data_IF_464220205329
#
_entry.id   IF_464220205329
#
_cell.length_a   1.000
_cell.length_b   1.000
_cell.length_c   1.000
_cell.angle_alpha   90.00
_cell.angle_beta   90.00
_cell.angle_gamma   90.00
#
_symmetry.space_group_name_H-M   'P 1'
#
loop_
_entity.id
_entity.type
_entity.pdbx_description
1 polymer ?
#
# COMPACT_ATOMS: atom_id res chain seq x y z
N UNK A 1 -12.17 -25.70 -29.63
CA UNK A 1 -11.62 -24.50 -29.04
C UNK A 1 -11.49 -24.94 -27.27
N UNK A 2 -10.46 -24.52 -26.93
CA UNK A 2 -10.06 -24.87 -25.43
C UNK A 2 -10.48 -23.98 -24.42
N UNK A 3 -11.70 -24.46 -23.69
CA UNK A 3 -11.90 -23.83 -22.62
C UNK A 3 -10.74 -23.72 -21.46
N UNK A 4 -11.02 -22.56 -21.02
CA UNK A 4 -9.77 -22.15 -19.56
C UNK A 4 -10.91 -22.46 -18.65
N UNK A 5 -10.31 -23.04 -17.31
CA UNK A 5 -10.56 -22.46 -15.89
C UNK A 5 -10.62 -21.14 -15.46
N UNK A 6 -11.64 -20.64 -15.60
CA UNK A 6 -11.73 -18.80 -14.54
C UNK A 6 -11.98 -19.44 -13.21
N UNK A 7 -11.38 -18.57 -12.40
CA UNK A 7 -11.21 -18.36 -11.32
C UNK A 7 -11.95 -17.27 -11.03
N UNK A 8 -13.50 -17.38 -10.58
CA UNK A 8 -14.17 -15.95 -10.32
C UNK A 8 -14.35 -15.46 -8.82
N UNK A 9 -13.99 -14.37 -8.74
CA UNK A 9 -14.22 -14.07 -7.32
C UNK A 9 -15.30 -12.66 -6.88
N UNK A 10 -16.28 -12.77 -6.09
CA UNK A 10 -16.68 -11.90 -5.66
C UNK A 10 -16.81 -11.10 -4.05
N UNK A 11 -16.18 -12.08 -3.21
CA UNK A 11 -15.25 -11.55 -1.99
C UNK A 11 -14.44 -12.81 -0.96
N UNK A 12 -14.06 -12.77 -0.28
CA UNK A 12 -13.59 -13.52 0.86
C UNK A 12 -14.38 -14.89 1.18
N UNK A 13 -15.69 -14.37 1.43
CA UNK A 13 -16.85 -15.69 2.13
C UNK A 13 -16.72 -16.93 1.22
N UNK A 14 -16.82 -18.22 2.04
CA UNK A 14 -17.61 -19.21 1.45
C UNK A 14 -18.54 -18.89 0.31
N UNK A 15 -18.13 -19.79 -0.57
CA UNK A 15 -19.21 -19.36 -1.73
C UNK A 15 -19.17 -17.85 -2.35
N UNK A 16 -17.96 -17.00 -2.00
CA UNK A 16 -17.45 -16.09 -2.78
C UNK A 16 -16.67 -16.10 -3.91
N UNK A 17 -16.40 -17.25 -3.62
CA UNK A 17 -15.53 -18.16 -5.10
C UNK A 17 -15.60 -19.11 -5.71
N UNK A 18 -16.06 -19.32 -7.17
CA UNK A 18 -15.84 -20.15 -7.84
C UNK A 18 -15.42 -20.37 -9.15
N UNK A 19 -15.18 -21.47 -9.39
CA UNK A 19 -14.55 -22.09 -10.91
C UNK A 19 -15.47 -22.44 -12.07
N UNK A 20 -15.35 -21.47 -13.15
CA UNK A 20 -16.24 -21.53 -14.47
C UNK A 20 -15.31 -21.46 -15.46
N UNK A 21 -15.82 -22.63 -16.27
CA UNK A 21 -15.58 -22.88 -17.48
C UNK A 21 -15.78 -22.16 -18.62
N UNK A 22 -14.86 -20.99 -19.28
CA UNK A 22 -14.91 -20.26 -20.43
C UNK A 22 -13.96 -19.90 -21.25
N UNK A 23 -14.65 -19.45 -22.91
CA UNK A 23 -13.63 -19.35 -23.86
C UNK A 23 -13.16 -18.30 -23.44
N UNK A 24 -11.58 -17.50 -23.86
CA UNK A 24 -11.27 -16.48 -23.51
C UNK A 24 -12.05 -15.24 -24.46
N UNK A 25 -12.45 -15.76 -25.70
CA UNK A 25 -13.30 -14.82 -26.45
C UNK A 25 -14.58 -14.41 -26.26
N UNK A 26 -15.18 -15.41 -24.99
CA UNK A 26 -16.82 -15.37 -24.77
C UNK A 26 -17.08 -13.63 -24.37
N UNK A 27 -18.00 -13.32 -24.77
CA UNK A 27 -18.44 -11.66 -24.56
C UNK A 27 -18.74 -11.71 -22.91
N UNK A 28 -18.34 -10.42 -22.37
CA UNK A 28 -18.62 -10.67 -20.84
C UNK A 28 -20.43 -10.41 -20.80
N UNK A 29 -21.26 -9.94 -21.42
CA UNK A 29 -22.48 -10.13 -21.20
C UNK A 29 -23.14 -11.87 -21.16
N UNK A 30 -22.44 -12.46 -22.47
CA UNK A 30 -22.31 -13.84 -21.95
C UNK A 30 -21.86 -14.61 -20.61
N UNK A 31 -20.73 -14.03 -20.27
CA UNK A 31 -20.45 -14.34 -18.95
C UNK A 31 -21.30 -14.01 -17.80
N UNK A 32 -21.65 -13.04 -17.60
CA UNK A 32 -22.56 -12.55 -16.60
C UNK A 32 -24.09 -13.58 -16.89
N UNK A 33 -24.20 -13.64 -17.76
CA UNK A 33 -25.58 -14.50 -17.88
C UNK A 33 -25.57 -15.80 -16.96
N UNK A 34 -24.42 -16.12 -17.66
CA UNK A 34 -23.80 -18.16 -16.76
C UNK A 34 -23.74 -17.86 -15.43
N UNK A 35 -23.16 -16.57 -14.88
CA UNK A 35 -22.68 -16.00 -13.27
C UNK A 35 -24.00 -16.02 -12.55
N UNK A 36 -24.92 -15.50 -13.47
CA UNK A 36 -26.33 -15.29 -13.02
C UNK A 36 -27.24 -15.92 -13.08
N UNK A 37 -27.17 -17.07 -14.30
CA UNK A 37 -28.31 -18.81 -14.06
C UNK A 37 -27.49 -19.62 -13.10
N UNK A 38 -26.09 -19.01 -12.62
CA UNK A 38 -25.37 -20.15 -11.93
C UNK A 38 -25.70 -19.47 -10.16
N UNK A 39 -26.27 -18.40 -10.24
CA UNK A 39 -26.54 -17.68 -8.84
C UNK A 39 -25.50 -16.92 -8.17
N UNK A 40 -24.02 -16.94 -8.74
CA UNK A 40 -22.82 -16.49 -8.67
C UNK A 40 -22.96 -14.72 -8.21
N UNK A 41 -23.87 -14.15 -9.38
CA UNK A 41 -24.06 -13.15 -9.17
C UNK A 41 -25.56 -13.00 -9.10
N UNK A 42 -26.19 -11.82 -8.29
CA UNK A 42 -27.43 -11.33 -8.44
C UNK A 42 -28.07 -10.93 -10.36
N UNK A 43 -29.35 -10.89 -10.31
CA UNK A 43 -29.79 -10.37 -11.52
C UNK A 43 -30.17 -9.39 -11.82
N UNK A 44 -29.34 -9.17 -13.12
CA UNK A 44 -29.52 -7.64 -13.17
C UNK A 44 -30.66 -6.54 -12.76
N UNK A 45 -30.79 -5.75 -12.68
CA UNK A 45 -32.21 -4.83 -11.87
C UNK A 45 -32.47 -3.86 -13.03
N UNK A 46 -33.37 -3.77 -13.64
CA UNK A 46 -34.05 -2.85 -14.62
C UNK A 46 -34.78 -2.02 -14.37
N UNK A 47 -34.20 -0.68 -13.57
CA UNK A 47 -35.46 0.50 -13.36
C UNK A 47 -36.62 0.64 -14.14
N UNK A 48 -37.42 1.27 -13.26
CA UNK A 48 -39.03 1.51 -14.46
C UNK A 48 -38.20 2.50 -15.78
N UNK A 49 -37.26 2.88 -15.73
CA UNK A 49 -37.06 3.80 -16.77
C UNK A 49 -36.29 3.23 -17.92
N UNK A 50 -36.08 2.22 -18.42
CA UNK A 50 -35.28 0.80 -18.76
C UNK A 50 -33.87 1.19 -18.54
N UNK A 51 -33.15 1.58 -17.22
CA UNK A 51 -31.58 1.97 -17.39
C UNK A 51 -31.39 0.58 -16.53
N UNK A 52 -30.32 -0.15 -17.10
CA UNK A 52 -29.77 -1.51 -16.33
C UNK A 52 -28.84 -1.34 -15.48
N UNK A 53 -29.15 -1.25 -14.15
CA UNK A 53 -28.14 -0.54 -12.96
C UNK A 53 -27.98 -1.87 -12.16
N UNK A 54 -26.60 -2.48 -12.64
CA UNK A 54 -25.72 -3.58 -11.63
C UNK A 54 -25.37 -2.85 -10.58
N UNK A 55 -25.40 -3.58 -9.31
CA UNK A 55 -24.76 -2.92 -8.52
C UNK A 55 -23.11 -4.17 -8.70
N UNK A 56 -23.50 -5.41 -8.95
CA UNK A 56 -22.04 -5.98 -9.42
C UNK A 56 -21.43 -5.58 -10.43
N UNK A 57 -20.39 -5.51 -10.55
CA UNK A 57 -19.60 -4.95 -12.23
C UNK A 57 -18.30 -5.77 -12.27
N UNK A 58 -17.66 -6.10 -13.28
CA UNK A 58 -16.57 -6.95 -13.40
C UNK A 58 -15.34 -5.61 -13.41
N UNK A 59 -14.21 -6.03 -12.88
CA UNK A 59 -13.34 -5.49 -12.96
C UNK A 59 -12.19 -5.51 -13.83
N UNK A 60 -11.36 -4.80 -14.82
CA UNK A 60 -10.38 -4.76 -15.36
C UNK A 60 -8.91 -4.88 -15.07
N UNK A 61 -8.66 -6.51 -14.58
CA UNK A 61 -7.54 -6.91 -13.55
C UNK A 61 -6.21 -6.55 -14.64
N UNK A 62 -6.35 -6.18 -15.98
CA UNK A 62 -5.17 -5.67 -17.17
C UNK A 62 -5.16 -4.35 -16.87
N UNK A 63 -6.17 -3.51 -16.55
CA UNK A 63 -6.34 -2.08 -16.62
C UNK A 63 -4.67 -1.28 -16.22
N UNK A 64 -4.29 -0.74 -17.46
CA UNK A 64 -3.16 0.51 -16.98
C UNK A 64 -3.85 1.47 -16.91
N UNK A 65 -4.44 2.28 -15.99
CA UNK A 65 -4.98 3.34 -15.88
C UNK A 65 -4.42 4.10 -15.20
N UNK A 66 -4.84 5.54 -15.59
CA UNK A 66 -4.13 6.79 -14.78
C UNK A 66 -5.35 7.06 -13.84
N UNK A 67 -6.79 6.45 -14.13
CA UNK A 67 -8.48 6.65 -13.21
C UNK A 67 -8.51 5.20 -12.92
N UNK A 68 -8.29 5.02 -11.88
CA UNK A 68 -8.79 3.88 -11.66
C UNK A 68 -10.12 3.43 -11.27
N UNK A 69 -11.18 4.15 -11.39
CA UNK A 69 -12.56 4.00 -11.70
C UNK A 69 -12.94 3.82 -13.32
N UNK A 70 -11.83 3.55 -14.08
CA UNK A 70 -12.08 3.10 -15.47
C UNK A 70 -11.65 1.84 -15.23
N UNK A 71 -11.60 0.96 -14.41
CA UNK A 71 -11.31 -0.32 -14.22
C UNK A 71 -12.31 -0.99 -14.11
N UNK A 72 -13.53 0.04 -13.56
CA UNK A 72 -15.38 -1.01 -13.59
C UNK A 72 -15.82 -0.93 -15.06
N UNK A 73 -16.07 -2.45 -15.31
CA UNK A 73 -16.85 -2.30 -16.71
C UNK A 73 -18.49 -2.20 -16.75
N UNK A 74 -18.79 -1.38 -17.47
CA UNK A 74 -20.29 -0.49 -17.56
C UNK A 74 -21.23 -1.94 -18.24
N UNK A 75 -22.03 -1.97 -17.42
CA UNK A 75 -22.75 -3.09 -18.06
C UNK A 75 -23.20 -2.95 -19.68
N UNK A 76 -23.36 -1.85 -20.18
CA UNK A 76 -23.44 -1.29 -21.58
C UNK A 76 -22.46 -1.39 -22.55
N UNK A 77 -20.94 -1.69 -21.82
CA UNK A 77 -19.89 -2.05 -22.65
C UNK A 77 -19.40 -3.58 -22.33
N UNK A 78 -20.15 -4.21 -21.31
CA UNK A 78 -20.05 -6.03 -21.90
C UNK A 78 -20.39 -6.73 -22.74
N UNK A 79 -21.18 -6.35 -23.46
CA UNK A 79 -21.52 -6.95 -24.90
C UNK A 79 -20.40 -6.98 -25.88
N UNK A 80 -19.83 -5.59 -25.48
CA UNK A 80 -18.55 -5.66 -26.86
C UNK A 80 -17.05 -6.13 -26.42
N UNK A 81 -17.00 -6.42 -24.94
CA UNK A 81 -15.32 -7.01 -24.51
C UNK A 81 -15.24 -8.38 -23.90
N UNK A 82 -14.57 -8.95 -24.30
CA UNK A 82 -14.45 -10.60 -24.74
C UNK A 82 -13.58 -10.45 -23.41
N UNK A 83 -14.05 -11.87 -22.39
CA UNK A 83 -13.21 -12.19 -21.45
C UNK A 83 -11.95 -11.88 -21.07
N UNK A 84 -10.90 -12.48 -22.27
CA UNK A 84 -9.54 -12.30 -22.25
C UNK A 84 -9.04 -11.28 -21.72
N UNK A 85 -9.88 -9.93 -22.33
CA UNK A 85 -9.50 -8.41 -22.07
C UNK A 85 -9.23 -8.04 -20.41
N UNK A 86 -10.49 -8.38 -19.49
CA UNK A 86 -10.15 -7.95 -18.15
C UNK A 86 -9.29 -8.94 -17.21
N UNK A 87 -9.37 -10.34 -17.50
CA UNK A 87 -8.73 -11.65 -16.71
C UNK A 87 -7.86 -10.64 -15.93
N UNK A 88 -7.25 -10.78 -14.70
CA UNK A 88 -6.28 -10.52 -14.08
C UNK A 88 -5.51 -11.75 -13.68
N UNK A 89 -4.02 -11.99 -13.20
CA UNK A 89 -3.08 -12.35 -13.08
C UNK A 89 -2.92 -14.41 -13.55
N UNK A 90 -1.93 -14.35 -14.61
CA UNK A 90 -1.94 -15.54 -15.25
C UNK A 90 -2.97 -15.75 -15.87
N UNK A 91 -3.71 -14.85 -16.88
CA UNK A 91 -5.02 -14.72 -17.71
C UNK A 91 -5.94 -16.04 -17.19
N UNK A 92 -6.13 -15.90 -15.78
CA UNK A 92 -7.65 -16.98 -15.30
C UNK A 92 -8.32 -16.56 -14.09
N UNK A 93 -8.24 -15.04 -13.78
CA UNK A 93 -8.78 -14.34 -12.81
C UNK A 93 -10.05 -13.69 -13.04
N UNK A 94 -10.97 -13.66 -12.98
CA UNK A 94 -12.21 -12.70 -12.88
C UNK A 94 -12.50 -12.28 -11.68
N UNK A 95 -12.39 -10.61 -11.30
CA UNK A 95 -12.80 -10.38 -9.94
C UNK A 95 -13.87 -9.52 -11.02
N UNK A 96 -15.31 -9.18 -9.82
CA UNK A 96 -16.20 -8.51 -9.10
C UNK A 96 -16.50 -8.39 -8.52
N UNK A 97 -17.16 -6.70 -8.20
CA UNK A 97 -17.17 -6.00 -7.07
C UNK A 97 -18.49 -5.52 -7.14
N UNK A 98 -18.84 -4.80 -5.63
CA UNK A 98 -20.09 -4.15 -5.44
C UNK A 98 -19.77 -2.69 -5.52
N UNK A 99 -20.74 -2.14 -7.13
CA UNK A 99 -20.25 -0.59 -6.96
C UNK A 99 -20.91 0.46 -6.12
N UNK A 100 -21.93 -0.06 -5.61
CA UNK A 100 -23.03 0.97 -4.73
C UNK A 100 -22.72 0.76 -3.26
N UNK A 101 -21.87 -0.28 -2.69
CA UNK A 101 -21.22 -0.57 -1.62
C UNK A 101 -21.22 0.75 -0.91
N UNK A 102 -22.20 0.62 0.43
CA UNK A 102 -22.40 2.03 1.07
C UNK A 102 -21.38 1.64 2.67
N UNK A 103 -21.05 0.28 2.98
CA UNK A 103 -19.86 -0.28 4.24
C UNK A 103 -19.01 -1.29 3.27
N UNK A 104 -17.51 -1.03 3.92
CA UNK A 104 -16.41 -1.49 3.47
C UNK A 104 -16.42 -2.13 1.85
N UNK A 105 -16.22 -0.84 1.37
CA UNK A 105 -16.02 -1.01 -0.15
C UNK A 105 -15.15 -1.71 -0.45
N UNK A 106 -14.63 -2.48 -1.50
CA UNK A 106 -13.38 -2.73 -2.20
C UNK A 106 -12.38 -2.08 -2.62
N UNK A 107 -11.11 -1.79 -1.93
CA UNK A 107 -10.08 -1.26 -2.36
C UNK A 107 -9.42 -1.72 -3.70
N UNK A 108 -9.13 -0.74 -4.89
CA UNK A 108 -8.52 -1.22 -6.13
C UNK A 108 -6.96 -0.25 -5.90
N UNK A 109 -5.80 -0.76 -6.16
CA UNK A 109 -4.96 0.02 -5.97
C UNK A 109 -3.80 -0.06 -7.09
N UNK A 110 -2.36 0.04 -6.91
CA UNK A 110 -1.94 0.06 -8.17
C UNK A 110 -0.62 -1.05 -7.06
N UNK A 111 -0.33 -2.10 -7.19
CA UNK A 111 0.69 -3.04 -6.34
C UNK A 111 2.36 -1.98 -6.24
N UNK A 112 2.77 -1.73 -5.30
CA UNK A 112 4.40 -0.96 -4.91
C UNK A 112 5.37 -1.64 -3.96
N UNK A 113 6.27 -1.42 -4.29
CA UNK A 113 7.04 -1.84 -3.33
C UNK A 113 8.07 -0.37 -2.36
N UNK A 114 7.77 0.51 -2.60
CA UNK A 114 7.73 1.39 -2.18
C UNK A 114 6.71 3.04 -2.53
N UNK A 115 6.83 3.84 -1.39
CA UNK A 115 6.18 4.68 -1.51
C UNK A 115 6.52 5.92 -1.76
N UNK A 116 6.32 7.00 -2.54
CA UNK A 116 7.09 8.27 -2.48
C UNK A 116 6.16 9.48 -2.65
N UNK A 117 6.97 10.82 -1.90
CA UNK A 117 6.38 12.03 -2.20
C UNK A 117 8.07 12.30 -2.22
N UNK A 118 7.85 13.68 -3.21
CA UNK A 118 9.09 14.78 -3.41
C UNK A 118 10.60 13.48 -3.34
N UNK A 119 11.32 14.12 -2.18
CA UNK A 119 12.91 13.54 -2.06
C UNK A 119 12.52 12.39 -0.65
N UNK A 120 11.56 12.16 -0.59
CA UNK A 120 10.85 10.72 0.52
C UNK A 120 10.86 9.18 -0.43
N UNK A 121 11.23 8.76 -0.04
CA UNK A 121 10.35 6.81 -0.18
C UNK A 121 10.70 6.27 1.10
N UNK A 122 9.26 5.49 0.76
CA UNK A 122 9.21 5.02 2.32
C UNK A 122 8.70 3.31 1.65
N UNK A 123 9.16 2.72 2.47
CA UNK A 123 9.11 0.99 2.28
C UNK A 123 8.38 -0.04 3.77
N UNK A 124 7.23 -0.25 3.89
CA UNK A 124 7.12 -1.38 5.05
C UNK A 124 7.42 -2.86 4.54
N UNK A 125 8.32 -3.65 5.50
CA UNK A 125 8.12 -4.81 5.54
C UNK A 125 8.08 -5.45 6.57
N UNK A 126 8.28 -7.09 6.64
CA UNK A 126 8.41 -8.09 7.77
C UNK A 126 9.39 -7.35 9.11
N UNK A 127 9.43 -7.24 9.76
CA UNK A 127 10.95 -7.17 11.12
C UNK A 127 11.29 -8.73 10.66
N UNK A 128 12.43 -8.87 9.91
CA UNK A 128 12.81 -9.98 9.60
C UNK A 128 14.28 -9.72 11.03
N UNK A 129 14.91 -9.29 11.21
CA UNK A 129 16.10 -8.71 12.17
C UNK A 129 15.68 -9.08 13.12
N UNK A 130 14.72 -8.60 14.33
CA UNK A 130 14.66 -8.80 15.48
C UNK A 130 14.40 -10.37 16.08
N UNK A 131 14.47 -10.94 16.84
CA UNK A 131 14.19 -12.44 16.70
C UNK A 131 13.06 -13.31 17.75
N UNK A 132 12.36 -11.40 18.39
CA UNK A 132 11.10 -11.70 18.88
C UNK A 132 10.11 -11.51 18.06
N UNK A 133 10.44 -10.85 16.87
CA UNK A 133 9.58 -9.88 16.05
C UNK A 133 9.61 -11.13 14.88
N UNK A 134 10.13 -11.57 14.27
CA UNK A 134 10.31 -12.90 13.86
C UNK A 134 9.47 -13.99 14.58
N UNK A 135 9.38 -14.50 15.77
CA UNK A 135 8.91 -15.26 16.51
C UNK A 135 6.81 -15.07 16.60
N UNK A 136 7.05 -13.67 16.02
CA UNK A 136 5.64 -13.10 16.31
C UNK A 136 5.11 -13.18 15.28
N UNK A 137 5.71 -12.92 13.98
CA UNK A 137 5.33 -12.85 12.21
C UNK A 137 5.14 -14.10 12.08
N UNK A 138 5.99 -15.01 12.52
CA UNK A 138 5.99 -16.45 12.29
C UNK A 138 4.26 -17.28 12.92
N UNK A 139 4.21 -17.17 14.41
CA UNK A 139 3.04 -17.37 15.10
C UNK A 139 1.56 -16.77 14.50
N UNK A 140 1.53 -15.67 14.11
CA UNK A 140 0.57 -15.09 13.01
C UNK A 140 0.21 -15.44 11.89
N UNK A 141 1.66 -16.29 11.11
CA UNK A 141 1.28 -16.46 9.53
C UNK A 141 1.10 -15.17 8.88
N UNK A 142 2.10 -14.21 9.23
CA UNK A 142 2.51 -13.50 8.32
C UNK A 142 2.74 -13.48 7.17
N UNK A 143 2.29 -12.54 6.64
CA UNK A 143 2.86 -12.30 4.58
C UNK A 143 3.25 -10.81 4.44
N UNK A 144 4.53 -10.84 3.85
CA UNK A 144 4.68 -9.61 3.35
C UNK A 144 3.94 -8.58 3.24
N UNK A 145 3.82 -7.39 3.93
CA UNK A 145 2.51 -6.36 3.23
C UNK A 145 2.74 -5.94 2.03
N UNK A 146 0.70 -5.81 1.84
CA UNK A 146 0.59 -5.78 0.44
C UNK A 146 -0.12 -3.89 0.64
N UNK A 147 1.34 -3.43 -0.02
CA UNK A 147 1.50 -2.01 -0.35
C UNK A 147 0.76 -1.74 -1.73
N UNK A 148 -0.08 -0.75 -1.54
CA UNK A 148 -0.70 0.13 -2.63
C UNK A 148 -0.29 1.36 -2.70
N UNK A 149 -0.42 2.04 -4.27
CA UNK A 149 -0.49 3.09 -4.70
C UNK A 149 -1.89 3.69 -4.85
N UNK A 150 -1.91 4.93 -4.89
CA UNK A 150 -3.61 5.35 -5.65
C UNK A 150 -4.60 4.62 -6.05
N UNK A 151 -4.96 4.28 -4.15
CA UNK A 151 -5.86 3.06 -3.86
C UNK A 151 -7.25 4.30 -3.91
N UNK A 152 -8.21 3.66 -4.58
CA UNK A 152 -9.67 4.14 -4.14
C UNK A 152 -10.60 3.05 -4.12
N UNK A 153 -12.05 2.95 -3.25
CA UNK A 153 -12.74 2.24 -2.99
C UNK A 153 -13.16 2.12 -4.84
N UNK A 154 -13.90 1.09 -5.14
CA UNK A 154 -14.68 0.82 -6.48
C UNK A 154 -16.38 1.26 -6.08
N UNK A 155 -17.10 1.47 -5.21
CA UNK A 155 -18.06 2.25 -4.68
C UNK A 155 -18.12 3.75 -5.04
N UNK A 156 -19.29 3.53 -5.73
CA UNK A 156 -19.17 5.38 -6.08
C UNK A 156 -20.27 6.36 -5.55
N UNK A 157 -20.72 4.97 -3.93
CA UNK A 157 -21.36 5.96 -2.98
C UNK A 157 -20.65 6.01 -1.88
N UNK A 158 -18.86 5.85 -2.19
CA UNK A 158 -17.99 6.03 -0.69
C UNK A 158 -17.36 7.20 -1.09
N UNK A 159 -17.12 8.40 -0.81
CA UNK A 159 -15.81 9.17 -1.24
C UNK A 159 -14.63 8.72 0.07
N UNK A 160 -13.86 7.96 -0.69
CA UNK A 160 -12.04 7.85 0.12
C UNK A 160 -11.66 7.90 -0.93
N UNK A 161 -10.43 8.69 -0.93
CA UNK A 161 -9.10 8.72 -1.55
C UNK A 161 -7.55 8.09 -0.87
N UNK A 162 -7.11 7.33 -0.54
CA UNK A 162 -6.20 6.59 -0.15
C UNK A 162 -5.02 6.88 -0.87
N UNK A 163 -3.91 7.90 -0.55
CA UNK A 163 -2.86 7.79 -1.32
C UNK A 163 -1.85 6.76 -1.57
N UNK A 164 -1.85 6.28 -0.05
CA UNK A 164 -0.95 4.94 0.20
C UNK A 164 -1.41 3.99 0.97
N UNK A 165 -1.77 2.69 0.37
CA UNK A 165 -2.36 1.72 1.86
C UNK A 165 -0.98 0.72 1.82
N UNK A 166 -1.19 0.27 3.21
CA UNK A 166 -0.15 -1.03 3.43
C UNK A 166 -1.38 -2.15 4.30
N UNK A 167 -1.85 -3.19 3.75
CA UNK A 167 -2.69 -4.33 4.41
C UNK A 167 -1.77 -5.32 5.06
N UNK A 168 -1.84 -5.48 6.48
CA UNK A 168 -0.88 -6.73 7.10
C UNK A 168 -1.96 -7.72 7.61
N UNK A 169 -1.34 -9.02 8.02
CA UNK A 169 -2.11 -9.58 9.02
C UNK A 169 -2.11 -9.02 10.27
N UNK A 170 -3.29 -9.02 10.92
CA UNK A 170 -3.03 -8.33 12.39
C UNK A 170 -1.75 -9.07 13.10
N UNK A 171 -1.23 -8.12 14.06
CA UNK A 171 0.10 -8.45 14.81
C UNK A 171 0.92 -8.75 14.21
N UNK A 172 1.09 -8.21 12.75
CA UNK A 172 2.36 -8.58 12.27
C UNK A 172 3.35 -7.28 12.90
N UNK A 173 4.33 -7.45 13.06
CA UNK A 173 5.58 -6.81 13.43
C UNK A 173 6.05 -6.36 12.12
N UNK A 174 6.84 -4.79 11.89
CA UNK A 174 7.48 -4.61 10.75
C UNK A 174 8.37 -3.78 10.70
N UNK A 175 9.03 -3.35 9.61
CA UNK A 175 10.35 -2.44 9.77
C UNK A 175 9.20 -1.49 8.63
N UNK A 176 10.42 -0.01 9.31
CA UNK A 176 9.83 0.46 7.98
C UNK A 176 11.28 1.61 7.37
N UNK A 177 11.48 1.05 6.50
CA UNK A 177 12.42 1.82 5.68
C UNK A 177 12.69 2.94 4.74
N UNK A 178 13.62 4.29 5.81
CA UNK A 178 13.14 5.17 5.13
C UNK A 178 13.96 6.10 4.20
N UNK A 179 13.95 6.09 3.08
CA UNK A 179 15.40 6.72 1.82
C UNK A 179 15.05 8.32 1.41
N UNK A 180 15.73 9.01 2.47
CA UNK A 180 15.78 10.60 1.91
C UNK A 180 16.83 11.19 1.53
N UNK A 181 17.33 12.54 1.07
CA UNK A 181 18.14 13.24 0.34
C UNK A 181 18.34 13.66 1.58
N UNK A 182 19.62 13.80 1.77
CA UNK A 182 20.20 14.46 3.10
C UNK A 182 21.57 15.74 2.82
N UNK A 183 21.46 16.67 3.45
CA UNK A 183 22.48 17.96 3.60
C UNK A 183 23.86 17.18 4.34
N UNK A 184 24.46 18.16 5.58
CA UNK A 184 25.17 16.92 6.47
C UNK A 184 24.31 15.76 6.51
N UNK A 185 22.84 15.78 6.84
CA UNK A 185 21.80 14.44 6.95
C UNK A 185 20.40 14.57 6.66
N UNK A 186 19.46 13.90 7.54
CA UNK A 186 18.23 14.54 7.88
C UNK A 186 17.76 14.22 9.34
N UNK A 187 16.74 14.83 9.53
CA UNK A 187 15.61 13.76 10.10
C UNK A 187 14.87 13.54 9.60
N UNK A 188 14.16 12.42 10.55
CA UNK A 188 13.04 11.95 9.82
C UNK A 188 12.05 11.61 11.49
N UNK A 189 10.51 12.02 10.91
CA UNK A 189 9.63 11.84 12.21
C UNK A 189 8.52 11.33 11.43
N UNK A 190 7.94 9.99 12.10
CA UNK A 190 7.46 8.57 11.71
C UNK A 190 6.20 8.40 13.24
N UNK A 191 4.98 8.41 12.65
CA UNK A 191 4.00 8.19 13.55
C UNK A 191 2.54 7.65 13.03
N UNK A 192 1.44 7.46 13.58
CA UNK A 192 0.35 7.90 13.51
C UNK A 192 -0.02 9.47 13.75
N UNK A 193 -1.33 9.97 13.16
CA UNK A 193 -1.81 11.72 13.73
C UNK A 193 -2.35 11.74 15.59
N UNK A 194 -2.52 10.32 15.79
CA UNK A 194 -3.34 9.98 17.21
C UNK A 194 -2.54 8.65 17.83
N UNK A 195 -2.07 8.59 18.97
CA UNK A 195 -1.50 7.45 19.76
C UNK A 195 0.22 7.96 19.97
N UNK A 196 0.70 6.93 20.09
CA UNK A 196 2.32 6.79 20.59
C UNK A 196 3.01 6.93 19.08
N UNK A 197 3.75 8.19 19.01
CA UNK A 197 4.90 7.95 17.58
C UNK A 197 5.96 6.95 17.65
N UNK A 198 6.04 6.83 17.10
CA UNK A 198 7.16 5.75 17.09
C UNK A 198 8.40 6.58 16.12
N UNK A 199 8.70 7.87 16.06
CA UNK A 199 9.68 8.61 15.87
C UNK A 199 9.09 9.94 16.34
N UNK A 200 9.32 10.73 17.61
CA UNK A 200 8.16 12.07 17.58
C UNK A 200 8.91 12.80 16.69
N UNK A 201 8.48 14.37 16.30
CA UNK A 201 8.99 15.29 15.55
C UNK A 201 9.62 15.88 16.08
N UNK A 202 9.71 15.91 17.49
CA UNK A 202 10.45 16.74 18.34
C UNK A 202 10.73 16.45 19.57
N UNK A 203 11.53 17.30 20.54
CA UNK A 203 11.61 16.38 21.91
C UNK A 203 13.28 15.50 21.80
N UNK A 204 13.40 14.69 22.53
CA UNK A 204 14.44 14.35 23.28
C UNK A 204 14.89 12.67 22.87
N UNK A 205 13.90 11.86 22.01
CA UNK A 205 13.62 10.85 21.28
C UNK A 205 13.86 11.17 19.82
N UNK A 206 13.78 12.47 19.33
CA UNK A 206 13.87 12.14 17.55
C UNK A 206 15.39 11.37 17.41
N UNK A 207 15.45 11.40 15.51
CA UNK A 207 16.06 10.12 15.51
C UNK A 207 16.48 11.23 14.33
N UNK A 208 17.67 11.20 13.84
CA UNK A 208 18.57 11.55 12.89
C UNK A 208 19.41 10.27 11.63
N UNK A 209 19.47 10.55 10.57
CA UNK A 209 20.23 9.81 9.89
C UNK A 209 21.98 10.96 9.50
N UNK A 210 22.53 10.99 9.76
CA UNK A 210 23.84 11.77 9.16
C UNK A 210 25.09 11.11 8.89
N UNK A 211 26.10 11.70 8.57
CA UNK A 211 26.91 11.54 7.88
C UNK A 211 28.54 11.97 8.11
N UNK A 212 29.45 11.62 8.49
CA UNK A 212 30.72 12.82 8.54
C UNK A 212 31.65 12.17 7.36
N UNK A 213 31.62 13.63 6.97
CA UNK A 213 32.60 13.35 5.15
C UNK A 213 31.46 12.63 3.87
N UNK A 214 30.76 12.35 3.82
CA UNK A 214 29.69 11.73 2.40
C UNK A 214 28.24 12.83 2.75
N UNK A 215 28.00 13.90 2.36
CA UNK A 215 27.52 14.66 2.84
C UNK A 215 26.56 14.89 1.33
N UNK A 216 25.16 15.42 1.35
CA UNK A 216 24.79 15.64 0.00
C UNK A 216 24.05 14.64 -1.02
N UNK A 217 23.47 13.41 -0.21
CA UNK A 217 23.07 12.57 -1.06
C UNK A 217 21.91 11.49 -0.30
N UNK A 218 21.33 10.63 -1.10
CA UNK A 218 19.93 9.66 -1.01
C UNK A 218 20.87 8.67 0.33
N UNK A 219 20.09 8.44 1.05
CA UNK A 219 20.39 6.85 1.99
C UNK A 219 19.09 6.48 2.84
N UNK A 220 19.33 5.28 2.55
CA UNK A 220 18.31 4.46 3.68
C UNK A 220 18.73 4.52 4.58
N UNK A 221 17.75 4.59 5.68
CA UNK A 221 17.62 4.13 7.13
C UNK A 221 16.43 3.54 7.74
N UNK A 222 16.70 2.49 8.27
CA UNK A 222 15.41 1.81 8.94
C UNK A 222 14.78 1.65 9.83
N UNK A 223 13.94 1.78 10.34
CA UNK A 223 13.36 1.71 12.09
C UNK A 223 12.23 0.56 12.22
N UNK A 224 13.03 0.06 13.10
CA UNK A 224 11.79 -1.39 14.31
C UNK A 224 11.53 -1.54 14.93
N UNK A 225 11.83 -0.39 15.94
CA UNK A 225 11.17 0.11 16.81
C UNK A 225 10.59 1.85 17.03
N UNK A 226 10.26 1.90 18.59
CA UNK A 226 9.99 3.06 18.87
C UNK A 226 11.01 3.54 19.30
N UNK A 227 11.52 5.16 19.17
CA UNK A 227 12.50 5.84 19.42
C UNK A 227 12.62 5.86 21.01
N UNK A 228 11.95 6.05 21.41
CA UNK A 228 11.88 6.35 22.89
C UNK A 228 11.49 4.66 24.03
N UNK A 229 11.27 3.62 23.56
CA UNK A 229 10.94 2.50 23.91
C UNK A 229 11.15 1.34 22.98
N UNK A 230 12.61 -0.14 23.98
CA UNK A 230 12.72 -0.79 23.32
C UNK A 230 11.52 -1.97 22.86
N UNK A 231 10.99 -1.31 21.99
CA UNK A 231 9.73 -2.30 21.34
C UNK A 231 9.62 -2.12 19.79
N UNK A 232 9.14 -3.02 19.34
CA UNK A 232 9.01 -3.28 17.49
C UNK A 232 7.93 -2.47 17.56
N UNK A 233 7.96 -2.16 16.01
CA UNK A 233 6.53 -1.79 15.73
C UNK A 233 5.50 -2.96 15.25
N UNK A 234 4.34 -3.39 16.12
CA UNK A 234 3.33 -4.15 15.57
C UNK A 234 1.76 -3.39 15.43
N UNK A 235 1.34 -4.14 13.92
CA UNK A 235 0.04 -3.57 13.75
C UNK A 235 -0.93 -4.43 13.68
N UNK A 236 -1.54 -4.04 14.64
CA UNK A 236 -2.96 -4.22 15.53
C UNK A 236 -4.38 -3.87 14.54
N UNK A 237 -5.50 -4.19 14.61
CA UNK A 237 -6.48 -3.83 14.43
C UNK A 237 -7.31 -3.07 15.46
N UNK A 238 -7.30 -1.49 15.13
CA UNK A 238 -8.06 -0.67 15.64
C UNK A 238 -9.11 -1.28 17.22
N UNK A 239 -9.99 -1.95 16.69
CA UNK A 239 -10.45 -2.83 17.96
C UNK A 239 -9.63 -3.56 19.28
N UNK A 240 -8.63 -4.00 18.54
CA UNK A 240 -7.81 -4.62 19.31
C UNK A 240 -7.45 -3.29 20.83
N UNK A 241 -7.35 -2.19 20.25
CA UNK A 241 -7.27 -0.96 21.22
C UNK A 241 -8.16 0.21 21.82
N UNK A 242 -9.25 -0.63 21.29
CA UNK A 242 -10.54 0.40 21.90
C UNK A 242 -10.69 1.46 21.43
N UNK A 243 -10.27 1.71 20.14
CA UNK A 243 -10.37 3.09 19.47
C UNK A 243 -11.54 3.37 19.05
N UNK A 244 -12.13 4.41 19.27
CA UNK A 244 -13.75 5.06 18.87
C UNK A 244 -14.16 5.27 17.30
N UNK A 245 -15.19 4.60 16.79
CA UNK A 245 -15.19 4.98 15.13
C UNK A 245 -15.26 6.31 14.94
N UNK A 246 -15.07 7.43 15.80
CA UNK A 246 -14.74 8.71 15.11
C UNK A 246 -13.33 9.07 15.08
N UNK A 247 -12.26 8.00 15.71
CA UNK A 247 -11.18 8.17 15.28
C UNK A 247 -10.10 7.15 14.53
N UNK A 248 -11.21 6.70 14.11
CA UNK A 248 -10.32 5.08 13.53
C UNK A 248 -9.12 5.90 12.51
N UNK A 249 -9.49 6.61 11.49
CA UNK A 249 -8.59 7.39 10.33
C UNK A 249 -7.51 8.20 11.51
N UNK A 250 -7.63 8.76 12.29
CA UNK A 250 -6.15 9.57 13.01
C UNK A 250 -5.29 8.11 13.79
N UNK A 251 -5.52 6.84 13.55
CA UNK A 251 -4.81 6.02 14.39
C UNK A 251 -4.33 5.24 13.34
N UNK A 252 -4.99 4.90 12.14
CA UNK A 252 -4.77 4.55 10.88
C UNK A 252 -3.68 4.96 10.08
N UNK A 253 -4.00 6.72 10.07
CA UNK A 253 -2.94 7.82 9.23
C UNK A 253 -1.59 7.64 9.75
N UNK A 254 -0.64 6.75 9.03
CA UNK A 254 0.73 6.94 9.45
C UNK A 254 1.41 7.72 8.40
N UNK A 255 2.21 8.67 8.72
CA UNK A 255 2.81 9.84 8.18
C UNK A 255 4.58 9.88 8.85
N UNK A 256 4.93 9.35 7.49
CA UNK A 256 6.60 9.64 7.41
C UNK A 256 7.29 10.98 6.67
N UNK A 257 7.87 11.50 7.71
CA UNK A 257 8.52 12.72 6.88
C UNK A 257 10.00 13.26 7.52
N UNK A 258 10.23 14.08 6.58
CA UNK A 258 11.83 14.01 6.17
C UNK A 258 12.18 15.82 6.34
N UNK A 259 13.18 16.20 7.10
CA UNK A 259 13.59 17.59 7.12
C UNK A 259 15.10 17.26 6.63
N UNK A 260 16.09 18.90 6.54
CA UNK A 260 17.47 18.61 6.03
C UNK A 260 17.90 18.81 7.61
N UNK A 261 18.96 18.03 7.74
CA UNK A 261 19.65 18.35 8.68
C UNK A 261 20.94 18.93 8.01
N UNK A 262 21.13 20.37 8.49
CA UNK A 262 22.59 21.30 7.65
C UNK A 262 24.02 21.38 8.57
N UNK A 263 23.94 20.82 10.00
CA UNK A 263 24.68 21.31 10.82
C UNK A 263 24.58 19.78 11.67
N UNK A 264 25.45 19.38 12.30
CA UNK A 264 26.14 18.75 13.68
C UNK A 264 27.25 18.23 13.81
N UNK A 265 27.37 18.67 15.24
CA UNK A 265 28.60 18.27 16.13
C UNK A 265 28.46 16.60 16.61
N UNK A 266 30.09 16.17 16.22
CA UNK A 266 30.09 14.59 16.21
C UNK A 266 31.76 14.42 17.04
N UNK A 267 31.68 13.72 18.23
CA UNK A 267 33.32 13.71 18.77
C UNK A 267 34.42 15.12 18.74
N UNK A 268 33.66 16.25 18.89
CA UNK A 268 34.31 17.61 18.75
C UNK A 268 34.42 17.65 17.30
N UNK A 269 34.10 17.67 16.34
CA UNK A 269 34.25 17.69 15.56
C UNK A 269 32.53 18.46 14.49
N UNK A 270 32.65 19.81 14.21
CA UNK A 270 31.56 20.24 13.26
C UNK A 270 31.40 19.47 11.76
N UNK A 271 30.55 19.42 11.54
CA UNK A 271 29.78 18.78 9.92
C UNK A 271 28.87 19.33 9.37
N UNK A 272 29.43 20.39 8.33
CA UNK A 272 28.02 20.86 7.42
C UNK A 272 28.01 21.14 6.45
N UNK A 273 26.55 21.08 5.73
CA UNK A 273 26.86 21.38 4.19
C UNK A 273 24.82 21.87 4.35
N UNK A 274 25.10 22.90 3.37
CA UNK A 274 23.45 23.60 3.32
C UNK A 274 23.37 23.78 1.82
N UNK A 275 23.92 22.60 0.55
CA UNK A 275 23.59 22.47 -0.83
C UNK A 275 22.32 21.85 -0.68
N UNK A 276 21.39 22.47 -2.07
CA UNK A 276 19.92 22.13 -1.91
C UNK A 276 19.66 20.43 -2.33
N UNK A 277 18.66 19.77 -2.02
CA UNK A 277 18.08 18.74 -2.86
C UNK A 277 18.27 19.52 -4.58
N UNK A 278 18.51 18.27 -5.18
CA UNK A 278 18.23 18.16 -6.69
C UNK A 278 17.08 19.06 -6.90
N UNK A 279 17.22 19.22 -8.36
CA UNK A 279 15.26 19.80 -8.95
C UNK A 279 14.42 19.03 -9.00
N UNK A 280 13.35 18.76 -8.30
CA UNK A 280 12.43 17.74 -8.74
C UNK A 280 11.92 17.89 -9.98
N UNK A 281 12.47 16.91 -11.11
CA UNK A 281 11.81 16.85 -12.40
C UNK A 281 10.46 16.40 -12.27
N UNK A 282 9.19 17.04 -12.66
CA UNK A 282 7.93 16.88 -13.09
C UNK A 282 7.91 16.02 -13.86
N UNK A 283 6.87 14.80 -14.05
CA UNK A 283 6.57 13.82 -14.69
C UNK A 283 5.79 14.88 -15.95
N UNK A 284 6.30 15.28 -17.00
CA UNK A 284 5.47 15.89 -18.07
C UNK A 284 5.10 15.35 -18.86
N UNK A 285 3.67 16.00 -19.38
CA UNK A 285 2.35 15.92 -20.12
C UNK A 285 2.98 15.58 -21.21
N UNK A 286 3.49 14.43 -21.76
CA UNK A 286 3.59 13.79 -23.25
C UNK A 286 2.65 12.26 -22.61
N UNK A 287 1.44 11.96 -23.45
CA UNK A 287 1.22 10.87 -23.55
C UNK A 287 2.24 10.01 -23.06
N UNK A 288 2.25 9.15 -22.12
CA UNK A 288 3.11 8.10 -21.99
C UNK A 288 4.19 7.91 -22.51
N UNK A 289 5.45 8.19 -21.48
CA UNK A 289 6.99 7.54 -21.60
C UNK A 289 7.46 8.18 -20.34
N UNK A 290 7.63 7.21 -19.73
CA UNK A 290 8.81 6.90 -18.80
C UNK A 290 9.87 7.35 -19.55
N UNK A 291 10.94 8.06 -19.37
CA UNK A 291 12.32 8.44 -20.22
C UNK A 291 13.01 9.93 -19.51
N UNK A 292 13.89 9.69 -18.54
CA UNK A 292 15.10 9.43 -18.72
C UNK A 292 16.17 10.96 -18.67
N UNK A 293 17.18 11.14 -18.18
CA UNK A 293 18.11 11.75 -18.74
C UNK A 293 19.16 11.67 -17.31
N UNK A 294 20.44 11.11 -17.68
CA UNK A 294 21.97 11.07 -16.86
C UNK A 294 22.12 10.85 -15.57
N UNK A 295 20.98 10.56 -14.43
CA UNK A 295 21.14 9.60 -13.72
C UNK A 295 20.30 8.57 -13.45
N UNK A 296 20.67 7.32 -13.44
CA UNK A 296 20.03 6.10 -13.95
C UNK A 296 18.66 6.08 -12.99
N UNK A 297 17.80 5.71 -13.42
CA UNK A 297 16.21 4.99 -12.59
C UNK A 297 17.30 4.12 -12.60
N UNK A 298 17.08 3.48 -11.13
CA UNK A 298 17.35 2.59 -10.62
C UNK A 298 16.62 1.40 -11.33
N UNK A 299 17.40 0.33 -11.81
CA UNK A 299 16.01 -0.69 -12.53
C UNK A 299 15.02 -1.30 -11.79
N UNK A 300 15.14 -1.10 -10.12
CA UNK A 300 13.66 -1.10 -9.01
C UNK A 300 12.43 -0.54 -9.85
N UNK A 301 12.55 1.02 -10.36
CA UNK A 301 11.57 1.22 -10.17
C UNK A 301 10.87 0.97 -11.52
N UNK A 302 11.17 0.62 -12.60
CA UNK A 302 11.45 -0.22 -13.72
C UNK A 302 10.73 -1.46 -13.42
N UNK A 303 11.51 -1.87 -12.70
CA UNK A 303 10.64 -3.68 -12.18
C UNK A 303 9.46 -3.37 -11.83
N UNK A 304 9.14 -2.40 -10.73
CA UNK A 304 7.76 -2.63 -10.05
C UNK A 304 6.49 -2.20 -11.25
N UNK A 305 6.49 -1.48 -12.16
CA UNK A 305 5.69 -1.83 -13.21
C UNK A 305 4.44 -2.43 -13.69
N UNK A 306 5.70 -3.75 -13.79
CA UNK A 306 4.87 -4.88 -13.88
C UNK A 306 3.88 -5.61 -13.19
N UNK A 307 3.58 -5.17 -12.18
CA UNK A 307 1.88 -5.20 -11.30
C UNK A 307 0.66 -4.55 -11.62
N UNK A 308 -0.30 -5.39 -12.29
CA UNK A 308 -1.24 -4.92 -12.15
C UNK A 308 -2.49 -4.38 -11.05
N UNK A 309 -3.50 -4.19 -11.50
CA UNK A 309 -4.48 -3.84 -10.61
C UNK A 309 -4.96 -4.64 -9.67
N UNK A 310 -4.48 -4.35 -8.31
CA UNK A 310 -4.57 -5.12 -6.96
C UNK A 310 -5.57 -4.79 -6.46
N UNK A 311 -6.77 -5.73 -5.97
CA UNK A 311 -7.98 -5.97 -5.42
C UNK A 311 -7.86 -6.01 -3.95
N UNK A 312 -8.14 -5.28 -3.13
CA UNK A 312 -8.27 -5.91 -1.26
C UNK A 312 -10.10 -5.70 -0.95
N UNK A 313 -10.49 -6.75 -0.94
CA UNK A 313 -12.17 -7.21 -0.73
C UNK A 313 -12.36 -6.26 0.82
N UNK A 314 -13.48 -5.26 1.15
CA UNK A 314 -13.45 -4.26 1.54
C UNK A 314 -14.17 -5.30 3.64
N UNK A 315 -14.26 -6.07 3.17
CA UNK A 315 -15.19 -6.98 4.14
C UNK A 315 -14.15 -7.85 4.40
N UNK A 316 -13.12 -8.51 3.90
CA UNK A 316 -11.58 -9.00 4.26
C UNK A 316 -10.78 -8.20 5.29
N UNK A 317 -10.90 -7.01 5.60
CA UNK A 317 -9.49 -5.71 5.85
C UNK A 317 -10.68 -5.25 7.07
N UNK A 318 -9.61 -4.35 8.11
CA UNK A 318 -10.20 -3.39 8.69
C UNK A 318 -9.23 -2.38 9.48
N UNK A 319 -9.57 -0.92 9.28
CA UNK A 319 -8.34 0.00 10.00
C UNK A 319 -7.44 -0.56 10.79
N UNK A 320 -6.11 -0.78 10.54
CA UNK A 320 -4.75 -1.31 11.46
C UNK A 320 -3.97 0.52 11.59
N UNK A 321 -3.22 0.49 13.13
CA UNK A 321 -2.61 1.18 13.30
C UNK A 321 -1.47 0.30 14.45
N UNK A 322 -0.42 1.26 14.14
CA UNK A 322 0.89 1.12 14.68
C UNK A 322 0.73 1.23 16.66
N UNK A 323 1.29 -0.08 17.33
CA UNK A 323 1.49 -0.33 18.59
C UNK A 323 2.75 -1.14 18.96
N UNK A 324 2.90 -1.04 20.27
CA UNK A 324 4.20 -1.50 21.07
C UNK A 324 4.29 -2.92 20.78
N UNK A 325 5.01 -3.65 19.81
CA UNK A 325 5.29 -4.79 20.18
C UNK A 325 6.02 -5.41 20.73
N UNK A 326 6.52 -6.90 20.57
CA UNK A 326 7.78 -7.47 21.31
C UNK A 326 9.41 -6.73 21.54
N UNK A 327 10.22 -6.84 22.18
CA UNK A 327 11.06 -6.02 22.64
C UNK A 327 12.42 -6.57 21.50
N UNK A 328 12.43 -5.15 20.70
CA UNK A 328 13.48 -5.12 19.88
C UNK A 328 15.29 -5.03 20.53
N UNK A 329 16.09 -5.32 19.71
CA UNK A 329 17.38 -5.60 20.00
C UNK A 329 17.98 -4.48 19.24
N UNK A 330 17.19 -3.48 18.41
CA UNK A 330 17.60 -2.30 17.76
C UNK A 330 18.77 -0.84 18.40
N UNK A 331 19.92 -0.84 18.05
CA UNK A 331 20.16 0.21 19.05
C UNK A 331 20.35 1.28 18.08
N UNK A 332 20.66 2.50 18.27
CA UNK A 332 20.83 3.68 18.08
C UNK A 332 22.05 4.30 17.35
N UNK A 333 22.57 4.49 16.95
CA UNK A 333 23.75 4.98 16.57
C UNK A 333 24.53 5.99 17.79
N UNK A 334 25.60 6.42 17.75
CA UNK A 334 26.27 7.31 18.92
C UNK A 334 25.36 8.72 18.38
N UNK A 335 25.00 9.64 20.08
CA UNK A 335 24.43 10.58 19.77
C UNK A 335 25.63 11.78 18.96
N UNK A 336 24.77 13.15 18.66
CA UNK A 336 25.05 13.87 17.42
C UNK A 336 24.35 15.29 18.48
N UNK A 337 24.91 16.24 18.27
CA UNK A 337 25.09 17.70 19.23
C UNK A 337 24.99 18.76 18.38
N UNK A 338 24.48 20.22 18.70
CA UNK A 338 24.17 21.19 18.13
C UNK A 338 23.69 21.29 16.78
N UNK A 339 22.22 20.11 16.45
CA UNK A 339 22.06 20.43 15.41
C UNK A 339 21.18 21.47 14.60
N UNK A 340 21.54 22.45 13.65
CA UNK A 340 21.05 22.56 12.54
C UNK A 340 19.86 22.30 11.69
N UNK A 341 18.78 22.37 11.85
CA UNK A 341 18.00 21.35 10.97
C UNK A 341 16.89 22.72 10.00
N UNK A 342 16.14 22.56 9.19
CA UNK A 342 15.28 22.85 8.46
C UNK A 342 14.09 22.75 9.26
N UNK A 343 13.08 23.67 8.53
CA UNK A 343 12.01 23.88 9.67
C UNK A 343 11.25 22.40 9.33
N UNK A 344 10.28 22.14 9.46
CA UNK A 344 8.85 21.10 8.93
C UNK A 344 8.19 21.93 7.98
N UNK A 345 8.31 22.79 8.01
CA UNK A 345 7.56 24.13 6.86
C UNK A 345 8.53 23.16 5.24
N UNK A 346 9.51 23.42 5.79
CA UNK A 346 10.71 23.41 4.57
C UNK A 346 11.27 22.19 4.31
N UNK A 347 9.83 20.77 4.66
CA UNK A 347 10.05 19.50 4.52
C UNK A 347 10.36 18.73 3.14
N UNK A 348 11.68 17.87 3.23
CA UNK A 348 11.90 17.12 2.01
C UNK A 348 10.87 16.25 0.86
N UNK A 349 10.07 16.00 1.95
CA UNK A 349 8.88 15.15 1.70
C UNK A 349 8.04 14.34 2.98
N UNK A 350 7.11 14.31 2.48
CA UNK A 350 5.39 13.77 3.46
C UNK A 350 5.17 12.39 2.66
N UNK A 351 4.98 10.86 3.28
CA UNK A 351 4.66 9.93 2.38
C UNK A 351 3.42 9.71 3.92
N UNK A 352 2.63 9.62 3.27
CA UNK A 352 1.34 9.77 4.44
C UNK A 352 0.84 7.51 3.75
N UNK A 353 0.86 7.09 4.89
CA UNK A 353 0.62 5.43 4.71
C UNK A 353 -0.92 5.50 5.34
N UNK A 354 -2.03 4.97 4.90
CA UNK A 354 -2.89 3.85 5.64
C UNK A 354 -2.82 2.62 6.27
N UNK A 355 -2.78 2.62 7.12
CA UNK A 355 -3.22 0.61 7.41
C UNK A 355 -4.17 0.50 7.76
N UNK A 356 -3.79 -0.71 6.77
CA UNK A 356 -5.41 -2.05 7.26
C UNK A 356 -4.81 -3.39 7.57
N UNK A 357 -5.89 -4.21 8.35
CA UNK A 357 -5.44 -5.79 9.03
C UNK A 357 -6.22 -6.21 8.27
N UNK A 358 -5.90 -7.61 7.62
CA UNK A 358 -7.12 -8.77 7.73
C UNK A 358 -7.65 -9.19 8.66
N UNK A 359 -8.58 -9.47 8.56
CA UNK A 359 -9.78 -9.78 9.70
C UNK A 359 -9.34 -11.52 10.36
N UNK A 360 -8.44 -11.83 9.11
CA UNK A 360 -8.39 -13.38 9.42
C UNK A 360 -7.12 -13.69 8.66
N UNK A 361 -6.25 -14.55 9.08
CA UNK A 361 -5.27 -15.45 8.11
C UNK A 361 -5.96 -16.12 6.90
N UNK A 362 -7.06 -16.48 7.34
CA UNK A 362 -8.22 -17.35 6.08
C UNK A 362 -8.01 -16.11 5.04
N UNK A 363 -8.46 -14.73 5.78
CA UNK A 363 -8.76 -13.92 4.70
C UNK A 363 -7.33 -13.68 3.81
N UNK A 364 -6.21 -13.34 4.60
CA UNK A 364 -5.22 -12.87 4.02
C UNK A 364 -4.76 -14.01 2.80
N UNK A 365 -4.67 -15.21 3.13
CA UNK A 365 -4.42 -16.30 2.08
C UNK A 365 -5.27 -15.89 0.85
N UNK A 366 -6.49 -16.01 1.16
CA UNK A 366 -7.69 -16.03 0.09
C UNK A 366 -7.65 -14.50 -1.08
N UNK A 367 -6.78 -13.36 -0.29
CA UNK A 367 -6.85 -12.15 -1.04
C UNK A 367 -5.25 -12.41 -1.65
N UNK A 368 -4.15 -12.61 -1.08
CA UNK A 368 -3.11 -12.50 -1.31
C UNK A 368 -2.63 -13.87 -2.83
N UNK A 369 -2.89 -14.94 -1.98
CA UNK A 369 -2.95 -15.74 -3.06
C UNK A 369 -4.05 -16.50 -4.26
N UNK A 370 -5.02 -15.79 -3.79
CA UNK A 370 -6.44 -15.58 -4.59
C UNK A 370 -6.85 -14.97 -5.30
N UNK A 371 -7.10 -13.60 -5.06
CA UNK A 371 -7.54 -12.22 -5.53
C UNK A 371 -5.92 -11.89 -6.72
N UNK A 372 -5.24 -11.81 -5.96
CA UNK A 372 -3.89 -11.30 -6.65
C UNK A 372 -2.60 -11.51 -6.55
N UNK A 373 -2.83 -13.16 -6.88
CA UNK A 373 -1.93 -14.01 -7.00
C UNK A 373 -0.56 -13.64 -7.55
N UNK A 374 0.40 -13.51 -6.77
CA UNK A 374 1.50 -13.61 -7.48
C UNK A 374 1.93 -13.43 -8.73
N UNK A 375 2.63 -12.48 -9.46
CA UNK A 375 3.11 -12.42 -10.35
C UNK A 375 4.72 -12.86 -9.03
N UNK A 376 5.02 -14.37 -9.33
CA UNK A 376 6.13 -14.70 -8.62
C UNK A 376 7.39 -14.58 -8.01
N UNK A 377 7.57 -13.23 -8.47
CA UNK A 377 8.98 -12.47 -8.39
C UNK A 377 8.83 -11.81 -6.92
N UNK A 378 7.69 -11.29 -6.84
CA UNK A 378 7.21 -10.20 -5.65
C UNK A 378 6.98 -10.70 -4.25
N UNK A 379 6.35 -12.29 -3.98
CA UNK A 379 5.76 -12.56 -2.86
C UNK A 379 6.62 -14.13 -2.80
N UNK A 380 8.00 -14.32 -2.95
CA UNK A 380 8.71 -15.28 -3.24
C UNK A 380 9.91 -15.39 -2.31
#
# INVERSE_FOLDING_TARGET
>A
MSQNVIYCFKGVADGDSATYEFDANTMLSNVRSTLTANGFMPATVTNPNGVVTTQWQFIAGKAKHTNLKDALIAPSAEPYIPLKAILGGNDNRLIITDSIATHDPDLIGIGTEWFFNKYVSVQVSLNNYDPKARAQNTKVGAFPPMQLTNVVPTSTKITGIYDNVCVCVEGSVVDITINSWGAAGFQFAAGSEAGHQVVPASGDNTLYQAWPNNMNRYVSTTIRRYSDVKQTIEIVGEDSVGIGKNQEIQYQKFTVKTRRLTSFSQNGHTYSSDNQPPPLIAPGSAGTSLAETNGKPTDQQLANAETGLEVVPGHSIKPGTPTEGPASDQNWGAPISDLELDSWDKALGEVVIYFFVFKSHQDAVRVINGYNAPNPQIWS
#
